data_IF_864954894710
#
_entry.id   IF_864954894710
#
_cell.length_a   1.000
_cell.length_b   1.000
_cell.length_c   1.000
_cell.angle_alpha   90.00
_cell.angle_beta   90.00
_cell.angle_gamma   90.00
#
_symmetry.space_group_name_H-M   'P 1'
#
loop_
_entity.id
_entity.type
_entity.pdbx_description
1 polymer ?
#
# COMPACT_ATOMS: atom_id res chain seq x y z
N UNK A 1 8.17 26.05 -2.23
CA UNK A 1 8.14 24.90 -3.42
C UNK A 1 7.87 23.00 -2.48
N UNK A 2 7.45 23.18 -1.40
CA UNK A 2 7.70 21.58 -0.59
C UNK A 2 6.18 21.20 -0.96
N UNK A 3 4.87 21.77 -0.92
CA UNK A 3 3.37 21.40 -0.68
C UNK A 3 3.25 21.18 -2.45
N UNK A 4 3.91 21.31 -3.36
CA UNK A 4 3.54 21.07 -4.75
C UNK A 4 3.84 19.51 -5.11
N UNK A 5 4.71 19.41 -4.65
CA UNK A 5 5.23 17.64 -4.12
C UNK A 5 4.70 16.71 -4.03
N UNK A 6 4.21 16.92 -2.78
CA UNK A 6 3.19 16.58 -1.74
C UNK A 6 2.24 15.81 -2.45
N UNK A 7 1.60 16.88 -3.13
CA UNK A 7 0.49 17.07 -3.89
C UNK A 7 0.06 15.79 -4.99
N UNK A 8 1.14 16.10 -5.79
CA UNK A 8 2.26 15.85 -7.32
C UNK A 8 1.54 14.23 -6.77
N UNK A 9 2.24 13.46 -5.67
CA UNK A 9 2.62 12.00 -4.77
C UNK A 9 0.81 11.78 -4.35
N UNK A 10 0.10 12.38 -3.80
CA UNK A 10 -0.85 12.22 -3.72
C UNK A 10 -1.95 11.84 -4.82
N UNK A 11 -1.53 12.68 -5.98
CA UNK A 11 -1.61 12.56 -7.41
C UNK A 11 -1.37 11.47 -8.17
N UNK A 12 0.00 11.19 -7.70
CA UNK A 12 0.33 9.34 -8.59
C UNK A 12 0.06 8.44 -7.59
N UNK A 13 -0.26 8.75 -6.34
CA UNK A 13 -0.79 7.27 -5.47
C UNK A 13 -2.75 7.38 -6.11
N UNK A 14 -3.12 8.27 -6.10
CA UNK A 14 -4.33 8.72 -6.82
C UNK A 14 -4.27 8.17 -8.20
N UNK A 15 -3.26 8.43 -8.90
CA UNK A 15 -3.23 8.33 -10.21
C UNK A 15 -2.73 6.89 -10.99
N UNK A 16 -1.95 6.23 -9.77
CA UNK A 16 -1.83 5.17 -9.99
C UNK A 16 -3.14 4.02 -9.91
N UNK A 17 -3.75 4.28 -8.52
CA UNK A 17 -4.87 4.07 -8.09
C UNK A 17 -6.27 4.34 -9.09
N UNK A 18 -5.82 5.08 -10.63
CA UNK A 18 -6.61 5.83 -11.41
C UNK A 18 -5.63 5.23 -12.83
N UNK A 19 -4.68 5.32 -12.89
CA UNK A 19 -3.99 4.66 -13.84
C UNK A 19 -4.18 2.74 -14.36
N UNK A 20 -5.07 2.31 -13.33
CA UNK A 20 -5.86 1.18 -14.56
C UNK A 20 -7.00 1.91 -14.54
N UNK A 21 -7.28 2.84 -14.29
CA UNK A 21 -9.19 3.21 -14.95
C UNK A 21 -8.68 3.97 -16.23
N UNK A 22 -7.41 3.99 -16.63
CA UNK A 22 -6.98 5.05 -18.31
C UNK A 22 -7.17 4.43 -19.74
N UNK A 23 -8.16 3.56 -19.20
CA UNK A 23 -8.98 3.60 -20.67
C UNK A 23 -9.87 5.30 -21.40
N UNK A 24 -8.89 5.52 -21.79
CA UNK A 24 -9.45 6.31 -22.62
C UNK A 24 -10.11 7.73 -21.74
N UNK A 25 -9.85 8.87 -21.49
CA UNK A 25 -10.59 10.38 -21.66
C UNK A 25 -9.43 11.24 -20.64
N UNK A 26 -8.94 12.31 -21.09
CA UNK A 26 -8.14 13.33 -20.39
C UNK A 26 -9.07 14.16 -19.45
N UNK A 27 -8.41 14.71 -18.02
CA UNK A 27 -8.95 15.76 -17.40
C UNK A 27 -8.10 16.46 -16.60
N UNK A 28 -8.47 17.69 -16.62
CA UNK A 28 -8.14 18.46 -15.71
C UNK A 28 -8.61 19.06 -14.02
N UNK A 29 -7.78 19.17 -13.40
CA UNK A 29 -8.52 19.24 -12.14
C UNK A 29 -8.50 20.82 -12.10
N UNK A 30 -9.56 21.00 -10.74
CA UNK A 30 -9.78 22.86 -10.21
C UNK A 30 -9.87 22.05 -8.84
N UNK A 31 -9.28 22.50 -8.00
CA UNK A 31 -9.61 22.53 -6.39
C UNK A 31 -10.38 23.48 -5.66
N UNK A 32 -11.31 22.78 -4.77
CA UNK A 32 -11.61 23.96 -3.88
C UNK A 32 -12.03 22.78 -2.62
N UNK A 33 -11.38 23.72 -1.52
CA UNK A 33 -11.82 22.91 -0.11
C UNK A 33 -13.23 23.48 0.33
N UNK A 34 -13.67 22.58 1.66
CA UNK A 34 -14.71 22.95 2.33
C UNK A 34 -14.60 22.02 3.22
N UNK A 35 -14.78 22.52 4.95
CA UNK A 35 -14.71 22.30 6.07
C UNK A 35 -15.91 21.30 6.77
N UNK A 36 -15.62 20.54 7.78
CA UNK A 36 -16.65 20.11 9.00
C UNK A 36 -17.54 19.22 9.06
N UNK A 37 -17.25 18.30 10.38
CA UNK A 37 -18.03 17.27 11.16
C UNK A 37 -19.01 16.80 10.68
N UNK A 38 -19.19 15.54 11.45
CA UNK A 38 -20.02 15.07 12.50
C UNK A 38 -19.13 13.50 12.92
N UNK A 39 -20.08 13.13 14.29
CA UNK A 39 -19.73 11.94 14.99
C UNK A 39 -20.21 10.66 14.18
N UNK A 40 -19.65 9.33 14.43
CA UNK A 40 -19.86 7.99 14.34
C UNK A 40 -19.68 7.22 15.47
N UNK A 41 -20.23 6.52 16.16
CA UNK A 41 -19.84 5.89 16.78
C UNK A 41 -19.05 4.68 16.76
N UNK A 42 -18.21 3.68 17.40
CA UNK A 42 -17.32 2.69 16.73
C UNK A 42 -17.81 1.60 18.26
N UNK A 43 -18.33 0.43 17.75
CA UNK A 43 -18.40 -0.80 18.41
C UNK A 43 -16.99 -1.54 17.85
N UNK A 44 -16.69 -2.07 19.57
CA UNK A 44 -15.51 -2.71 20.06
C UNK A 44 -15.72 -4.25 19.18
N UNK A 45 -14.58 -4.55 18.53
CA UNK A 45 -14.53 -6.21 18.09
C UNK A 45 -13.32 -6.68 18.76
N UNK A 46 -13.51 -7.60 19.64
CA UNK A 46 -12.33 -7.96 20.37
C UNK A 46 -11.49 -9.35 19.38
N UNK A 47 -10.39 -9.01 19.37
CA UNK A 47 -9.62 -10.39 18.46
C UNK A 47 -8.53 -11.15 19.75
N UNK A 48 -8.36 -12.43 19.58
CA UNK A 48 -7.79 -13.05 20.00
C UNK A 48 -6.59 -13.02 19.29
N UNK A 49 -5.24 -13.41 19.98
CA UNK A 49 -4.14 -13.03 19.79
C UNK A 49 -3.06 -14.63 19.20
N UNK A 50 -2.50 -14.52 18.23
CA UNK A 50 -1.94 -15.69 17.77
C UNK A 50 -0.33 -15.67 17.90
N UNK A 51 0.19 -16.33 18.76
CA UNK A 51 1.40 -16.46 19.41
C UNK A 51 2.15 -16.41 18.29
N UNK A 52 3.22 -15.20 17.76
CA UNK A 52 4.37 -14.59 17.40
C UNK A 52 5.71 -14.55 18.46
N UNK A 53 6.82 -15.18 18.05
CA UNK A 53 8.27 -15.24 19.13
C UNK A 53 8.74 -13.84 19.03
N UNK A 54 8.97 -13.19 19.95
CA UNK A 54 9.56 -12.06 20.20
C UNK A 54 10.96 -11.51 19.97
N UNK A 55 10.69 -11.26 18.58
CA UNK A 55 12.20 -10.91 18.19
C UNK A 55 12.66 -9.58 18.67
N UNK A 56 13.52 -9.09 19.63
CA UNK A 56 14.10 -8.01 20.18
C UNK A 56 13.94 -6.65 19.83
N UNK A 57 12.69 -5.97 19.53
CA UNK A 57 12.74 -4.65 19.26
C UNK A 57 13.23 -3.42 19.72
N UNK A 58 13.98 -3.34 21.02
CA UNK A 58 14.77 -2.49 21.12
C UNK A 58 15.63 -2.10 20.48
N UNK A 59 16.59 -2.55 19.47
CA UNK A 59 17.75 -2.43 18.92
C UNK A 59 17.49 -2.15 17.57
N UNK A 60 16.33 -2.30 17.12
CA UNK A 60 16.04 -1.82 15.82
C UNK A 60 15.13 -0.57 15.66
N UNK A 61 14.75 0.13 16.63
CA UNK A 61 14.35 1.41 17.73
C UNK A 61 15.36 2.07 17.81
N UNK A 62 16.50 1.54 18.48
CA UNK A 62 17.67 2.39 18.87
C UNK A 62 18.20 2.95 17.93
N UNK A 63 18.33 1.94 16.94
CA UNK A 63 19.38 2.56 15.37
C UNK A 63 18.55 3.38 14.58
N UNK A 64 17.52 3.70 14.84
CA UNK A 64 16.28 4.97 14.20
C UNK A 64 16.94 5.90 14.74
N UNK A 65 16.83 6.08 15.83
CA UNK A 65 16.79 7.13 16.86
C UNK A 65 18.31 8.29 16.55
N UNK A 66 19.46 7.29 16.44
CA UNK A 66 20.99 7.64 16.37
C UNK A 66 21.33 8.63 14.81
N UNK A 67 20.66 8.21 13.73
CA UNK A 67 21.19 8.77 12.40
C UNK A 67 20.38 10.10 12.43
N UNK A 68 20.21 10.82 12.99
CA UNK A 68 19.39 11.97 12.59
C UNK A 68 19.56 13.40 12.85
N UNK A 69 21.22 13.16 12.92
CA UNK A 69 22.18 13.74 12.70
C UNK A 69 23.32 13.30 12.02
N UNK A 70 23.86 14.26 10.51
CA UNK A 70 24.48 13.83 9.44
C UNK A 70 23.53 12.78 8.61
N UNK A 71 23.31 13.96 7.35
CA UNK A 71 24.23 14.45 5.93
C UNK A 71 23.68 15.31 4.93
N UNK A 72 23.71 16.23 4.90
CA UNK A 72 23.64 17.04 3.92
C UNK A 72 24.45 16.84 2.64
N UNK A 73 24.23 15.39 2.14
CA UNK A 73 24.21 14.93 0.52
C UNK A 73 23.88 13.88 0.18
N UNK A 74 23.83 13.91 -1.36
CA UNK A 74 22.73 13.28 -2.26
C UNK A 74 22.25 12.00 -2.53
N UNK A 75 22.90 11.31 -1.31
CA UNK A 75 22.77 9.96 -0.80
C UNK A 75 21.28 9.22 -0.35
N UNK A 76 21.09 8.66 -1.24
CA UNK A 76 19.72 7.55 -0.40
C UNK A 76 19.37 7.65 0.90
N UNK A 77 18.63 8.23 1.56
CA UNK A 77 18.72 8.11 2.70
C UNK A 77 17.57 6.51 2.91
N UNK A 78 18.66 5.48 3.02
CA UNK A 78 18.17 4.30 3.45
C UNK A 78 17.67 4.15 4.58
N UNK A 79 16.79 3.62 4.78
CA UNK A 79 16.13 3.28 6.41
C UNK A 79 16.92 2.21 7.03
N UNK A 80 17.86 1.18 6.61
CA UNK A 80 18.59 0.09 6.86
C UNK A 80 19.79 0.31 6.57
N UNK A 81 20.53 0.08 7.41
CA UNK A 81 22.55 -0.23 6.91
C UNK A 81 22.54 -2.08 7.05
N UNK A 82 22.18 -2.30 7.73
CA UNK A 82 21.76 -4.38 8.34
C UNK A 82 21.01 -4.71 7.53
N UNK A 83 21.44 -5.43 6.88
CA UNK A 83 20.31 -6.85 5.90
C UNK A 83 19.00 -7.28 6.60
N UNK A 84 19.68 -7.92 8.08
CA UNK A 84 18.81 -8.71 8.51
C UNK A 84 17.79 -8.05 9.18
N UNK A 85 18.43 -6.69 9.97
CA UNK A 85 17.18 -5.76 10.51
C UNK A 85 16.30 -5.54 9.68
N UNK A 86 16.76 -4.64 8.58
CA UNK A 86 16.09 -4.75 7.03
C UNK A 86 14.52 -5.42 6.49
N UNK A 87 15.20 -7.11 6.58
CA UNK A 87 14.40 -8.19 6.39
C UNK A 87 13.05 -8.82 7.55
N UNK A 88 13.50 -7.95 8.69
CA UNK A 88 12.94 -8.52 9.96
C UNK A 88 11.93 -7.45 10.11
N UNK A 89 11.91 -6.06 10.06
CA UNK A 89 11.23 -4.99 9.92
C UNK A 89 10.25 -5.10 8.90
N UNK A 90 10.58 -5.13 7.42
CA UNK A 90 10.05 -5.54 6.32
C UNK A 90 8.76 -6.61 6.13
N UNK A 91 9.42 -7.44 7.24
CA UNK A 91 8.11 -8.51 7.49
C UNK A 91 7.75 -8.39 7.97
N UNK A 92 7.29 -7.88 9.72
CA UNK A 92 6.52 -7.23 10.45
C UNK A 92 5.84 -6.06 9.43
N UNK A 93 6.26 -5.49 8.87
CA UNK A 93 5.24 -4.17 8.27
C UNK A 93 4.72 -4.94 7.41
N UNK A 94 5.16 -5.97 6.49
CA UNK A 94 4.70 -6.91 5.13
C UNK A 94 3.55 -7.77 6.32
N UNK A 95 3.55 -8.39 6.98
CA UNK A 95 2.33 -9.22 7.81
C UNK A 95 0.94 -8.38 8.46
N UNK A 96 1.67 -7.24 9.18
CA UNK A 96 0.73 -5.99 9.35
C UNK A 96 -0.46 -5.52 8.22
N UNK A 97 0.14 -5.20 7.38
CA UNK A 97 -0.41 -4.85 6.44
C UNK A 97 -1.24 -6.25 5.42
N UNK A 98 -1.01 -7.27 5.59
CA UNK A 98 -1.80 -8.22 4.90
C UNK A 98 -2.84 -8.62 5.91
N UNK A 99 -2.55 -8.69 7.48
CA UNK A 99 -3.91 -8.84 8.21
C UNK A 99 -4.57 -7.75 8.30
N UNK A 100 -4.49 -6.48 7.90
CA UNK A 100 -5.27 -5.17 7.67
C UNK A 100 -6.61 -5.81 6.86
N UNK A 101 -5.23 -6.16 5.44
CA UNK A 101 -5.99 -6.27 4.17
C UNK A 101 -6.97 -7.04 4.07
N UNK A 102 -6.75 -8.78 4.95
CA UNK A 102 -7.80 -9.43 4.88
C UNK A 102 -9.03 -9.35 5.41
N UNK A 103 -8.70 -8.56 6.81
CA UNK A 103 -9.54 -8.03 7.61
C UNK A 103 -10.94 -6.95 7.03
N UNK A 104 -9.98 -6.01 6.08
CA UNK A 104 -11.16 -5.19 5.30
C UNK A 104 -11.68 -6.27 4.32
N UNK A 105 -10.90 -6.84 3.48
CA UNK A 105 -11.87 -8.00 2.39
C UNK A 105 -13.00 -8.69 2.75
N UNK A 106 -12.41 -9.49 3.84
CA UNK A 106 -13.69 -10.24 4.77
C UNK A 106 -14.76 -9.65 5.00
N UNK A 107 -14.68 -7.98 5.93
CA UNK A 107 -15.62 -7.14 6.30
C UNK A 107 -16.36 -6.71 4.58
N UNK A 108 -16.08 -6.57 3.89
CA UNK A 108 -16.49 -6.56 2.80
C UNK A 108 -17.44 -7.40 2.44
N UNK A 109 -17.02 -8.38 2.69
CA UNK A 109 -18.03 -9.83 2.12
C UNK A 109 -19.29 -9.90 2.91
N UNK A 110 -19.00 -9.72 4.15
CA UNK A 110 -20.43 -8.77 5.17
C UNK A 110 -21.25 -8.13 4.68
N UNK A 111 -20.94 -7.29 3.97
CA UNK A 111 -22.29 -6.43 3.85
C UNK A 111 -23.16 -6.40 2.67
N UNK A 112 -24.32 -5.93 3.37
CA UNK A 112 -25.29 -6.25 2.46
C UNK A 112 -25.41 -6.21 1.11
N UNK A 113 -26.18 -6.99 -0.14
CA UNK A 113 -25.84 -6.84 -1.19
C UNK A 113 -25.96 -5.42 -1.63
N UNK A 114 -27.10 -4.65 -1.32
CA UNK A 114 -26.99 -3.61 -1.48
C UNK A 114 -25.97 -2.57 -1.72
N UNK A 115 -25.62 -2.38 -0.21
CA UNK A 115 -24.24 -1.40 0.36
C UNK A 115 -22.95 -2.08 -0.79
N UNK A 116 -23.15 -2.87 -1.02
CA UNK A 116 -21.88 -3.95 -1.96
C UNK A 116 -22.16 -3.71 -3.36
N UNK A 117 -23.40 -3.12 -3.90
CA UNK A 117 -23.84 -3.19 -5.57
C UNK A 117 -23.25 -1.44 -5.47
N UNK A 118 -23.55 -1.12 -4.37
CA UNK A 118 -23.20 0.66 -4.41
C UNK A 118 -21.83 0.85 -4.43
N UNK A 119 -20.88 0.31 -4.01
CA UNK A 119 -19.56 -0.03 -3.59
C UNK A 119 -18.76 -0.32 -5.32
N UNK A 120 -19.88 -1.09 -5.63
CA UNK A 120 -19.11 -1.94 -6.83
C UNK A 120 -18.82 -0.27 -8.38
N UNK A 121 -20.90 0.00 -8.35
CA UNK A 121 -21.03 0.81 -8.85
C UNK A 121 -20.32 1.90 -8.94
N UNK A 122 -20.18 2.47 -7.90
CA UNK A 122 -19.25 3.33 -7.35
C UNK A 122 -17.93 3.60 -7.90
N UNK A 123 -17.12 2.42 -7.82
CA UNK A 123 -15.88 2.17 -8.20
C UNK A 123 -15.82 2.07 -9.63
N UNK A 124 -16.76 1.68 -10.40
CA UNK A 124 -17.00 1.33 -12.02
C UNK A 124 -17.70 2.39 -12.65
N UNK A 125 -18.39 3.24 -12.17
CA UNK A 125 -19.14 4.63 -12.55
C UNK A 125 -19.54 6.07 -12.13
N UNK A 126 -18.49 6.22 -10.91
CA UNK A 126 -18.66 7.35 -9.85
C UNK A 126 -18.44 8.66 -10.35
N UNK A 127 -18.02 8.65 -11.84
CA UNK A 127 -17.93 9.75 -12.82
C UNK A 127 -19.15 10.39 -13.34
N UNK A 128 -19.80 9.21 -14.23
CA UNK A 128 -21.50 9.70 -14.47
C UNK A 128 -22.39 9.66 -13.36
N UNK A 129 -22.09 9.55 -12.11
CA UNK A 129 -22.87 9.69 -10.73
C UNK A 129 -22.20 10.44 -9.91
N UNK A 130 -23.16 10.89 -9.20
CA UNK A 130 -21.81 12.12 -7.99
C UNK A 130 -21.09 12.06 -7.37
N UNK A 131 -19.99 12.05 -8.03
CA UNK A 131 -18.64 11.78 -7.98
C UNK A 131 -18.35 12.84 -6.62
N UNK A 132 -19.15 13.90 -6.09
CA UNK A 132 -18.42 14.24 -4.31
C UNK A 132 -19.16 13.17 -3.76
N UNK A 133 -19.41 12.33 -3.94
CA UNK A 133 -20.86 11.96 -2.32
C UNK A 133 -19.66 10.79 -2.56
N UNK A 134 -19.34 9.82 -3.65
CA UNK A 134 -18.46 8.96 -3.79
C UNK A 134 -16.75 9.40 -3.03
N UNK A 135 -16.31 10.39 -3.99
CA UNK A 135 -15.04 10.70 -3.49
C UNK A 135 -15.04 10.67 -1.82
N UNK A 136 -15.96 11.37 -1.21
CA UNK A 136 -16.34 11.43 0.35
C UNK A 136 -16.54 10.04 0.86
N UNK A 137 -17.49 8.75 0.46
CA UNK A 137 -17.51 7.01 1.18
C UNK A 137 -16.09 6.82 0.58
N UNK A 138 -15.81 6.91 -0.15
CA UNK A 138 -14.15 6.26 -0.02
C UNK A 138 -13.05 6.34 0.50
N UNK A 139 -12.94 7.95 0.83
CA UNK A 139 -12.41 8.70 1.45
C UNK A 139 -12.39 8.11 3.46
N UNK A 140 -13.72 8.27 3.47
CA UNK A 140 -14.28 7.93 4.94
C UNK A 140 -13.76 5.98 5.33
N UNK A 141 -13.84 5.71 4.02
CA UNK A 141 -12.91 3.36 4.68
C UNK A 141 -11.86 3.77 4.32
N UNK A 142 -10.96 4.50 3.59
CA UNK A 142 -9.61 4.92 3.69
C UNK A 142 -9.19 5.50 4.85
N UNK A 143 -10.19 6.23 5.59
CA UNK A 143 -9.52 6.79 7.26
C UNK A 143 -9.82 5.71 8.39
N UNK A 144 -10.87 4.82 7.98
CA UNK A 144 -11.00 3.94 8.92
C UNK A 144 -10.17 2.85 8.65
N UNK A 145 -9.36 2.67 7.53
CA UNK A 145 -8.06 1.57 7.40
C UNK A 145 -7.05 2.17 7.95
N UNK A 146 -7.04 3.69 7.94
CA UNK A 146 -5.48 4.15 8.36
C UNK A 146 -5.50 3.82 10.26
N UNK A 147 -7.02 4.07 10.71
CA UNK A 147 -7.06 4.05 12.28
C UNK A 147 -6.85 2.77 12.71
N UNK A 148 -7.00 1.47 11.59
CA UNK A 148 -7.08 0.52 11.98
C UNK A 148 -5.09 0.20 12.23
N UNK A 149 -4.75 0.69 10.77
CA UNK A 149 -3.32 0.34 10.82
C UNK A 149 -2.35 1.41 12.03
N UNK A 150 -2.74 2.53 12.58
CA UNK A 150 -1.84 3.30 13.52
C UNK A 150 -2.51 2.48 14.69
N UNK A 151 -3.61 1.53 14.98
CA UNK A 151 -3.91 1.11 16.07
C UNK A 151 -3.37 -0.15 16.57
N UNK A 152 -2.68 -0.70 15.22
CA UNK A 152 -1.95 -2.03 15.07
C UNK A 152 -0.30 -1.74 15.61
N UNK A 153 -0.16 -0.50 14.89
CA UNK A 153 1.12 -0.08 15.20
C UNK A 153 1.74 0.34 16.54
N UNK A 154 0.83 1.19 16.87
CA UNK A 154 1.25 1.27 18.56
C UNK A 154 0.84 0.16 19.41
N UNK A 155 0.09 -0.74 19.28
CA UNK A 155 0.14 -1.90 19.82
C UNK A 155 1.47 -3.11 19.77
N UNK A 156 2.31 -2.84 18.66
CA UNK A 156 3.23 -3.59 18.55
C UNK A 156 4.41 -2.36 18.85
N UNK A 157 4.14 -1.43 19.54
CA UNK A 157 5.41 -0.41 19.58
C UNK A 157 6.34 -0.03 18.54
N UNK A 158 5.41 0.04 17.43
CA UNK A 158 6.05 0.29 15.51
C UNK A 158 6.08 1.80 15.15
N UNK A 159 7.29 2.96 15.63
CA UNK A 159 6.85 3.74 14.53
C UNK A 159 6.94 3.75 13.27
N UNK A 160 6.08 4.09 12.65
CA UNK A 160 5.77 4.34 11.04
C UNK A 160 5.36 6.27 10.73
N UNK A 161 6.01 6.43 9.47
CA UNK A 161 5.72 7.70 9.28
C UNK A 161 4.27 7.73 8.63
N UNK A 162 3.37 9.10 8.66
CA UNK A 162 2.07 9.29 8.55
C UNK A 162 1.97 8.98 6.77
N UNK A 163 3.13 9.15 5.95
CA UNK A 163 3.24 9.23 4.79
C UNK A 163 3.48 7.51 4.29
N UNK A 164 3.98 6.60 4.89
CA UNK A 164 3.49 5.69 4.55
C UNK A 164 2.36 5.02 5.22
N UNK A 165 1.74 5.37 6.50
CA UNK A 165 0.62 4.79 6.79
C UNK A 165 -0.43 5.24 5.70
N UNK A 166 -0.58 5.95 5.20
CA UNK A 166 -1.41 6.91 3.42
C UNK A 166 -1.33 5.83 2.78
N UNK A 167 0.33 5.89 2.42
CA UNK A 167 0.89 4.67 1.39
C UNK A 167 0.32 2.92 1.21
N UNK A 168 -0.08 2.76 2.86
CA UNK A 168 -0.55 1.13 3.06
C UNK A 168 -1.96 1.22 2.82
N UNK A 169 -2.75 2.25 3.68
CA UNK A 169 -3.96 2.75 3.43
C UNK A 169 -4.81 2.84 1.90
N UNK A 170 -4.00 2.88 1.33
CA UNK A 170 -3.88 3.23 -0.40
C UNK A 170 -4.05 1.88 -1.04
N UNK A 171 -2.89 0.55 -0.90
CA UNK A 171 -2.65 -0.43 -1.25
C UNK A 171 -3.64 -1.06 -0.43
N UNK A 172 -3.87 -1.37 0.65
CA UNK A 172 -5.25 -2.23 1.05
C UNK A 172 -6.76 -1.94 0.18
N UNK A 173 -6.97 -0.18 0.12
CA UNK A 173 -7.83 -0.19 -0.62
C UNK A 173 -8.20 -0.78 -1.69
N UNK A 174 -6.99 -0.64 -2.82
CA UNK A 174 -6.47 -1.13 -4.14
C UNK A 174 -6.95 -2.63 -4.20
N UNK A 175 -6.37 -3.58 -3.13
CA UNK A 175 -6.89 -4.79 -2.99
C UNK A 175 -8.09 -5.00 -2.86
N UNK A 176 -8.94 -4.16 -1.95
CA UNK A 176 -10.30 -4.47 -1.55
C UNK A 176 -11.19 -3.90 -3.26
N UNK A 177 -10.74 -3.00 -4.08
CA UNK A 177 -11.07 -2.74 -4.95
C UNK A 177 -10.96 -3.84 -6.37
N UNK A 178 -9.81 -4.45 -6.51
CA UNK A 178 -9.32 -5.39 -7.46
C UNK A 178 -9.76 -6.38 -6.93
N UNK A 179 -10.36 -6.94 -5.61
CA UNK A 179 -11.02 -8.26 -5.21
C UNK A 179 -12.46 -8.18 -5.81
N UNK A 180 -13.08 -6.97 -5.46
CA UNK A 180 -14.46 -6.94 -5.17
C UNK A 180 -15.02 -6.61 -6.30
N UNK A 181 -14.83 -5.60 -7.44
CA UNK A 181 -14.58 -4.94 -8.50
C UNK A 181 -14.55 -5.27 -9.77
N UNK A 182 -13.39 -6.04 -9.58
CA UNK A 182 -12.34 -6.89 -10.81
C UNK A 182 -12.46 -7.88 -10.76
N UNK A 183 -12.43 -8.51 -9.96
CA UNK A 183 -12.06 -9.83 -9.88
C UNK A 183 -13.44 -10.75 -10.24
N UNK A 184 -13.62 -11.35 -10.99
CA UNK A 184 -14.55 -12.04 -11.86
C UNK A 184 -13.93 -13.98 -11.45
N UNK A 185 -12.58 -14.06 -11.04
CA UNK A 185 -11.82 -15.40 -11.14
C UNK A 185 -12.23 -16.18 -10.14
N UNK A 186 -11.80 -17.18 -10.04
CA UNK A 186 -11.89 -18.73 -9.16
C UNK A 186 -10.74 -18.98 -8.09
N UNK A 187 -9.82 -17.64 -7.90
CA UNK A 187 -8.92 -17.44 -6.92
C UNK A 187 -9.45 -17.10 -5.52
N UNK A 188 -9.09 -18.10 -4.56
CA UNK A 188 -9.90 -17.65 -3.25
C UNK A 188 -9.09 -16.18 -3.15
N UNK A 189 -9.68 -15.40 -2.31
CA UNK A 189 -9.26 -13.98 -1.45
C UNK A 189 -7.70 -14.42 -0.79
N UNK A 190 -7.75 -15.52 -0.12
CA UNK A 190 -6.60 -16.29 0.38
C UNK A 190 -5.18 -16.41 -0.42
N UNK A 191 -5.66 -16.91 -1.67
CA UNK A 191 -4.60 -17.47 -2.74
C UNK A 191 -4.30 -15.73 -3.57
N UNK A 192 -5.45 -15.34 -3.25
CA UNK A 192 -4.54 -13.83 -4.15
C UNK A 192 -3.67 -12.97 -2.92
N UNK A 193 -4.05 -12.71 -1.87
CA UNK A 193 -3.48 -12.24 -0.61
C UNK A 193 -2.17 -13.20 -0.52
N UNK A 194 -2.17 -14.24 -0.44
CA UNK A 194 -0.89 -14.93 -0.46
C UNK A 194 0.53 -15.50 -0.95
N UNK A 195 -0.11 -14.91 -2.32
CA UNK A 195 0.97 -15.12 -3.50
C UNK A 195 1.42 -13.64 -3.58
N UNK A 196 0.53 -12.08 -3.64
CA UNK A 196 0.92 -11.18 -3.43
C UNK A 196 2.31 -11.18 -2.08
N UNK A 197 2.18 -11.88 -0.92
CA UNK A 197 2.58 -11.87 0.23
C UNK A 197 4.18 -12.51 -0.26
N UNK A 198 3.87 -13.67 -0.85
CA UNK A 198 5.25 -14.13 -1.24
C UNK A 198 6.00 -13.87 -2.10
N UNK A 199 5.57 -12.92 -3.14
CA UNK A 199 6.14 -12.40 -4.30
C UNK A 199 6.76 -11.10 -3.79
N UNK A 200 6.32 -10.50 -2.39
CA UNK A 200 6.67 -9.15 -1.44
C UNK A 200 7.93 -9.93 -1.16
N UNK A 201 7.80 -10.94 -0.27
CA UNK A 201 8.85 -11.13 0.50
C UNK A 201 10.43 -12.01 0.06
N UNK A 202 9.83 -12.34 -1.20
CA UNK A 202 10.72 -12.60 -2.28
C UNK A 202 11.94 -11.29 -2.52
N UNK A 203 10.93 -10.25 -2.91
CA UNK A 203 12.20 -9.26 -3.13
C UNK A 203 12.54 -8.15 -2.10
N UNK A 204 11.80 -8.51 -0.84
CA UNK A 204 12.66 -8.07 0.39
C UNK A 204 13.72 -8.74 0.24
N UNK A 205 14.11 -9.90 0.40
CA UNK A 205 15.02 -10.75 0.21
C UNK A 205 15.94 -10.25 -0.70
N UNK A 206 15.51 -10.10 -1.78
CA UNK A 206 16.91 -9.57 -3.27
C UNK A 206 17.11 -8.23 -2.81
N UNK A 207 16.31 -7.26 -2.51
CA UNK A 207 17.06 -5.75 -1.95
C UNK A 207 17.62 -5.72 -0.91
N UNK A 208 17.14 -6.79 0.19
CA UNK A 208 18.52 -6.61 1.26
C UNK A 208 19.81 -7.17 1.07
N UNK A 209 19.96 -7.47 -0.56
CA UNK A 209 21.67 -7.89 -1.02
C UNK A 209 22.36 -7.08 -1.36
N UNK A 210 21.10 -5.56 -2.07
CA UNK A 210 21.53 -4.65 -2.68
C UNK A 210 21.68 -3.45 -1.77
N UNK A 211 21.40 -3.66 -0.28
CA UNK A 211 21.78 -2.46 0.75
C UNK A 211 23.33 -2.24 0.84
N UNK A 212 23.09 -0.31 0.53
CA UNK A 212 24.75 0.23 -0.22
C UNK A 212 24.91 -0.12 -1.25
N UNK A 213 24.47 -0.81 -2.23
CA UNK A 213 24.28 -0.29 -3.44
C UNK A 213 24.35 0.73 -3.80
N UNK A 214 25.00 2.12 -4.00
CA UNK A 214 24.82 3.56 -4.32
C UNK A 214 24.30 3.69 -5.88
N UNK A 215 24.21 2.58 -6.93
CA UNK A 215 23.16 2.53 -8.06
C UNK A 215 21.67 1.67 -8.38
N UNK A 216 21.46 1.35 -6.86
CA UNK A 216 20.32 0.79 -6.65
C UNK A 216 19.12 1.53 -7.82
N UNK A 217 18.74 1.15 -8.55
CA UNK A 217 17.99 1.47 -9.38
C UNK A 217 16.14 0.60 -9.44
N UNK A 218 15.68 1.06 -8.61
CA UNK A 218 14.08 0.80 -8.12
C UNK A 218 13.17 0.73 -9.64
N UNK A 219 12.86 1.33 -10.44
CA UNK A 219 12.64 0.71 -12.53
C UNK A 219 12.71 -0.12 -12.58
N UNK A 220 14.43 -1.13 -12.28
CA UNK A 220 14.74 -2.49 -12.24
C UNK A 220 13.76 -3.19 -11.82
N UNK A 221 13.29 -3.08 -10.76
CA UNK A 221 12.52 -4.15 -10.33
C UNK A 221 11.45 -3.97 -10.68
N UNK A 222 10.75 -3.17 -10.82
CA UNK A 222 9.29 -3.16 -11.69
C UNK A 222 9.20 -4.22 -12.87
N UNK A 223 10.04 -3.93 -13.64
CA UNK A 223 10.35 -4.70 -14.59
C UNK A 223 10.01 -6.44 -14.29
N UNK A 224 11.03 -6.71 -13.17
CA UNK A 224 12.00 -8.25 -12.86
C UNK A 224 10.32 -8.45 -11.82
N UNK A 225 9.69 -7.67 -11.46
CA UNK A 225 8.71 -8.11 -10.52
C UNK A 225 7.52 -8.25 -11.20
N UNK A 226 7.08 -7.72 -12.23
CA UNK A 226 6.28 -8.36 -13.05
C UNK A 226 6.18 -9.14 -14.02
N UNK A 227 7.69 -9.70 -14.80
CA UNK A 227 7.96 -10.68 -15.26
C UNK A 227 7.76 -12.09 -14.26
N UNK A 228 8.30 -11.42 -12.86
CA UNK A 228 7.67 -12.70 -12.01
C UNK A 228 6.82 -13.14 -11.61
N UNK A 229 5.81 -12.41 -11.45
CA UNK A 229 4.45 -12.77 -11.43
C UNK A 229 3.52 -13.27 -12.51
N UNK A 230 4.11 -12.84 -13.77
CA UNK A 230 3.42 -13.00 -15.39
C UNK A 230 3.67 -15.13 -15.10
N UNK A 231 4.99 -15.70 -14.59
CA UNK A 231 5.90 -16.73 -14.86
C UNK A 231 5.06 -17.63 -13.84
N UNK A 232 4.24 -16.87 -12.72
CA UNK A 232 3.59 -17.93 -11.30
C UNK A 232 2.48 -18.34 -11.93
N UNK A 233 2.35 -19.61 -12.45
CA UNK A 233 1.38 -20.52 -12.69
C UNK A 233 0.16 -20.44 -12.04
N UNK A 234 -0.31 -20.23 -10.19
CA UNK A 234 -1.32 -20.00 -9.98
C UNK A 234 -1.98 -18.14 -10.18
N UNK A 235 -1.21 -17.32 -10.86
CA UNK A 235 -1.71 -16.23 -10.96
C UNK A 235 -1.77 -16.02 -12.22
N UNK A 236 -1.22 -16.58 -13.23
CA UNK A 236 -1.41 -16.88 -14.59
C UNK A 236 -2.42 -17.16 -14.85
N UNK A 237 -3.17 -18.70 -14.09
CA UNK A 237 -4.35 -18.79 -14.61
C UNK A 237 -5.37 -18.11 -13.81
N UNK A 238 -5.16 -17.84 -13.04
CA UNK A 238 -6.04 -17.14 -11.88
C UNK A 238 -6.44 -14.90 -11.95
N UNK A 239 -4.96 -14.79 -12.58
CA UNK A 239 -5.25 -12.99 -12.72
C UNK A 239 -4.64 -12.87 -14.41
N UNK A 240 -6.10 -11.53 -14.74
CA UNK A 240 -5.63 -11.03 -16.02
C UNK A 240 -4.34 -10.08 -15.88
N UNK A 241 -4.01 -9.42 -17.51
CA UNK A 241 -2.69 -8.87 -16.85
C UNK A 241 -2.91 -7.52 -16.27
N UNK A 242 -4.15 -6.88 -15.74
CA UNK A 242 -3.90 -5.72 -14.97
C UNK A 242 -3.79 -6.17 -13.94
N UNK A 243 -4.88 -7.00 -13.46
CA UNK A 243 -4.78 -7.46 -12.05
C UNK A 243 -2.76 -7.85 -11.54
N UNK A 244 -1.91 -8.13 -12.33
CA UNK A 244 -0.92 -8.43 -12.41
C UNK A 244 -0.05 -7.22 -12.01
N UNK A 245 -0.63 -6.40 -13.35
CA UNK A 245 -0.03 -4.88 -12.94
C UNK A 245 -0.32 -4.42 -11.70
N UNK A 246 -1.33 -4.29 -11.25
CA UNK A 246 -1.47 -3.63 -9.96
C UNK A 246 -0.82 -3.93 -8.95
N UNK A 247 -0.98 -5.85 -8.55
CA UNK A 247 -0.20 -6.30 -7.75
C UNK A 247 1.53 -5.69 -8.04
N UNK A 248 1.74 -5.65 -9.08
CA UNK A 248 3.39 -4.81 -9.33
C UNK A 248 3.87 -3.76 -9.12
N UNK A 249 2.58 -3.20 -9.28
CA UNK A 249 2.47 -1.45 -8.53
C UNK A 249 2.29 -1.32 -7.23
N UNK A 250 2.04 -2.67 -6.11
CA UNK A 250 1.57 -2.68 -4.90
C UNK A 250 3.12 -3.23 -4.35
N UNK A 251 3.29 -4.20 -4.67
CA UNK A 251 4.80 -4.96 -4.38
C UNK A 251 5.60 -3.73 -4.42
N UNK A 252 6.02 -2.97 -5.74
CA UNK A 252 6.81 -2.04 -6.02
C UNK A 252 6.59 -0.46 -5.01
N UNK A 253 5.38 -0.66 -4.45
CA UNK A 253 5.17 1.06 -3.59
C UNK A 253 5.65 0.44 -2.34
N UNK A 254 5.11 -1.42 -2.05
CA UNK A 254 5.49 -1.11 -0.32
C UNK A 254 7.29 -1.40 -0.34
N UNK A 255 8.02 -1.93 -1.63
CA UNK A 255 8.90 -1.87 -1.18
C UNK A 255 10.10 -0.64 -1.59
N UNK A 256 8.99 0.43 -1.85
CA UNK A 256 9.86 1.87 -1.57
C UNK A 256 9.69 2.35 -0.32
N UNK A 257 8.43 1.82 0.13
CA UNK A 257 7.77 2.40 2.18
C UNK A 257 8.66 2.25 2.37
N UNK A 258 9.15 0.62 2.78
CA UNK A 258 10.04 0.18 3.56
C UNK A 258 11.65 0.69 3.08
N UNK A 259 11.70 0.34 2.10
CA UNK A 259 13.68 1.44 1.43
C UNK A 259 14.11 2.49 1.79
N UNK A 260 13.11 3.48 1.58
CA UNK A 260 13.23 4.83 1.66
C UNK A 260 12.65 5.41 3.04
N UNK A 261 13.57 6.50 3.71
CA UNK A 261 12.68 7.28 4.81
C UNK A 261 11.97 8.10 4.71
N UNK A 262 12.12 8.81 3.27
CA UNK A 262 11.47 10.06 3.20
C UNK A 262 10.45 10.27 1.66
N UNK A 263 9.50 10.68 1.30
CA UNK A 263 8.74 10.74 -0.21
C UNK A 263 9.52 11.28 -1.22
N UNK A 264 10.85 11.59 -0.30
CA UNK A 264 12.18 12.12 -1.84
C UNK A 264 12.33 10.59 -2.96
N UNK A 265 12.52 9.74 -2.31
CA UNK A 265 12.96 8.37 -2.89
C UNK A 265 11.73 8.08 -4.01
N UNK A 266 10.90 8.39 -4.14
CA UNK A 266 9.41 7.85 -4.29
C UNK A 266 9.67 9.18 -6.32
N UNK A 267 10.59 9.76 -6.29
CA UNK A 267 10.59 10.49 -7.31
C UNK A 267 11.35 9.47 -8.30
N UNK A 268 11.73 8.65 -8.46
CA UNK A 268 12.19 7.33 -9.44
C UNK A 268 11.16 6.95 -9.99
N UNK A 269 10.01 6.53 -8.79
CA UNK A 269 8.90 6.05 -9.25
C UNK A 269 7.68 6.54 -10.58
N UNK A 270 8.12 7.75 -10.56
CA UNK A 270 7.36 9.06 -11.00
C UNK A 270 7.56 9.00 -12.91
N UNK A 271 8.83 7.66 -13.16
CA UNK A 271 9.27 8.24 -14.50
C UNK A 271 9.08 6.73 -14.83
N UNK A 272 8.06 5.65 -14.83
CA UNK A 272 7.70 4.46 -15.21
C UNK A 272 6.91 4.54 -15.75
N UNK A 273 6.10 5.67 -16.04
CA UNK A 273 4.99 5.38 -17.04
C UNK A 273 5.21 4.98 -18.72
#
# INVERSE_FOLDING_TARGET
>A
MKLQIVLFFNALLYSSCVLSFKTKISFRLTETNASLNEEANSEEVNFEEANSEEVNYEEANSEKANYQEQTDNSVINLLFINKNIFVAASAIICALERDVSYMYLNKMKELNKIVMHNFIDNVLFGKSINKAYYDKKNSELIKHIKVSIEHLLRMRYILYAQHKINSMAYRIFQRIVDYHVFYYGKLLIDFFTLKEREHTSFWIQQLSNELGNTDLNIRDYYLKIRERLNNDNVLKEGCDPERIHNMTCRIMQFLSDVLYIDSFGYQNLLKIQ
#
